data_IF_638154562109
#
_entry.id   IF_638154562109
#
_cell.length_a   1.000
_cell.length_b   1.000
_cell.length_c   1.000
_cell.angle_alpha   90.00
_cell.angle_beta   90.00
_cell.angle_gamma   90.00
#
_symmetry.space_group_name_H-M   'P 1'
#
loop_
_entity.id
_entity.type
_entity.pdbx_description
1 polymer ?
#
# COMPACT_ATOMS: atom_id res chain seq x y z
N UNK A 1 10.59 21.42 6.01
CA UNK A 1 10.09 20.94 7.33
C UNK A 1 10.73 20.04 7.73
N UNK A 2 10.82 19.61 8.60
CA UNK A 2 11.35 17.70 8.48
C UNK A 2 9.63 16.98 8.10
N UNK A 3 10.09 16.13 7.44
CA UNK A 3 9.12 15.05 7.53
C UNK A 3 8.61 13.87 8.43
N UNK A 4 9.67 13.61 8.35
CA UNK A 4 9.85 11.91 8.98
C UNK A 4 11.77 12.08 9.26
N UNK A 5 12.28 11.08 10.57
CA UNK A 5 13.20 10.96 10.80
C UNK A 5 13.33 9.75 11.27
N UNK A 6 14.65 9.01 10.81
CA UNK A 6 15.06 7.56 11.34
C UNK A 6 16.14 7.76 11.47
N UNK A 7 16.41 7.07 12.22
CA UNK A 7 18.22 7.32 13.18
C UNK A 7 18.44 5.17 13.69
N UNK A 8 19.28 5.15 13.21
CA UNK A 8 20.25 3.54 13.46
C UNK A 8 19.26 2.49 13.45
N UNK A 9 18.04 2.05 12.56
CA UNK A 9 17.32 1.42 11.99
C UNK A 9 17.71 0.10 11.49
N UNK A 10 17.57 -0.99 12.40
CA UNK A 10 17.96 -2.33 12.10
C UNK A 10 17.14 -3.44 12.18
N UNK A 11 16.97 -4.42 11.34
CA UNK A 11 16.35 -5.40 11.12
C UNK A 11 16.78 -6.51 10.90
N UNK A 12 17.17 -7.52 11.43
CA UNK A 12 18.22 -9.27 11.26
C UNK A 12 17.15 -10.52 11.37
N UNK A 13 16.73 -11.25 10.24
CA UNK A 13 16.45 -12.26 10.28
C UNK A 13 17.44 -13.45 10.48
N UNK A 14 16.95 -14.12 11.08
CA UNK A 14 17.93 -15.17 12.13
C UNK A 14 19.20 -14.83 12.13
N UNK A 15 20.29 -15.22 11.40
CA UNK A 15 21.75 -14.55 11.57
C UNK A 15 21.80 -13.47 10.21
N UNK A 16 21.07 -12.99 9.46
CA UNK A 16 20.98 -12.29 8.24
C UNK A 16 20.48 -10.80 8.45
N UNK A 17 21.20 -9.90 8.71
CA UNK A 17 20.50 -8.23 8.81
C UNK A 17 19.90 -8.10 7.63
N UNK A 18 18.98 -7.56 7.33
CA UNK A 18 18.32 -7.09 6.16
C UNK A 18 18.78 -5.60 5.90
N UNK A 19 18.58 -4.99 7.04
CA UNK A 19 18.74 -2.96 7.15
C UNK A 19 19.78 -3.14 8.44
N UNK A 20 20.51 -2.52 8.78
CA UNK A 20 21.81 -2.31 9.87
C UNK A 20 21.80 -0.87 9.19
N UNK A 21 21.67 -0.15 10.38
CA UNK A 21 22.14 0.88 10.79
C UNK A 21 21.79 2.07 10.32
N UNK A 22 20.63 2.29 9.63
CA UNK A 22 19.92 3.11 8.55
C UNK A 22 19.62 4.04 9.30
N UNK A 23 20.16 5.37 8.93
CA UNK A 23 19.29 6.69 9.67
C UNK A 23 19.12 7.70 8.16
N UNK A 24 18.21 7.72 8.14
CA UNK A 24 17.81 9.06 7.31
C UNK A 24 16.52 9.93 8.01
N UNK A 25 16.69 11.42 6.56
CA UNK A 25 15.66 12.59 6.98
C UNK A 25 15.28 12.75 5.91
N UNK A 26 13.75 12.63 5.54
CA UNK A 26 12.33 13.07 4.54
C UNK A 26 12.25 14.20 4.74
N UNK A 27 12.77 15.28 3.83
CA UNK A 27 12.47 16.77 3.87
C UNK A 27 10.78 16.84 3.68
N UNK A 28 9.75 17.73 3.99
CA UNK A 28 8.47 17.84 3.44
C UNK A 28 8.53 18.51 2.20
N UNK A 29 7.61 17.37 0.97
CA UNK A 29 7.78 17.97 -0.07
C UNK A 29 8.80 17.15 -1.16
N UNK A 30 9.60 16.28 -0.51
CA UNK A 30 10.90 15.56 -0.90
C UNK A 30 10.28 14.11 -1.23
N UNK A 31 10.21 13.02 -2.62
CA UNK A 31 9.88 12.32 -2.93
C UNK A 31 11.34 11.41 -3.05
N UNK A 32 11.50 10.54 -2.00
CA UNK A 32 12.54 9.50 -1.73
C UNK A 32 11.96 8.45 -2.40
N UNK A 33 13.12 7.16 -3.18
CA UNK A 33 12.61 5.72 -3.66
C UNK A 33 14.03 5.03 -3.30
N UNK A 34 13.35 4.28 -2.67
CA UNK A 34 14.22 2.75 -2.68
C UNK A 34 14.64 1.94 -3.64
N UNK A 35 16.27 1.83 -3.93
CA UNK A 35 16.67 1.35 -5.06
C UNK A 35 18.06 0.58 -4.53
N UNK A 36 17.85 -0.65 -5.91
CA UNK A 36 18.89 -1.90 -5.58
C UNK A 36 18.32 -3.15 -5.36
N UNK A 37 19.20 -3.70 -5.56
CA UNK A 37 19.12 -5.63 -5.98
C UNK A 37 17.87 -6.36 -5.14
N UNK A 38 17.52 -7.29 -5.48
CA UNK A 38 16.29 -8.02 -4.83
C UNK A 38 17.59 -8.51 -3.52
N UNK A 39 16.40 -8.76 -2.67
CA UNK A 39 17.09 -8.63 -1.10
C UNK A 39 18.36 -7.32 -0.45
N UNK A 40 18.21 -6.72 -1.09
CA UNK A 40 19.37 -5.70 -0.23
C UNK A 40 18.38 -4.53 0.72
N UNK A 41 17.13 -5.25 0.83
CA UNK A 41 16.43 -4.38 1.82
C UNK A 41 15.09 -3.63 1.63
N UNK A 42 15.33 -3.13 0.42
CA UNK A 42 14.27 -2.22 -0.13
C UNK A 42 12.87 -2.39 0.74
N UNK A 43 12.29 -3.54 0.92
CA UNK A 43 10.87 -3.71 1.02
C UNK A 43 10.97 -3.95 2.40
N UNK A 44 12.10 -4.80 2.95
CA UNK A 44 11.93 -4.99 4.77
C UNK A 44 12.38 -2.82 5.07
N UNK A 45 12.93 -1.96 4.49
CA UNK A 45 12.90 -0.63 4.83
C UNK A 45 11.60 0.47 4.69
N UNK A 46 10.94 -0.14 3.61
CA UNK A 46 9.65 0.31 3.59
C UNK A 46 8.44 -0.04 4.60
N UNK A 47 8.78 -1.55 4.49
CA UNK A 47 7.93 -1.93 5.44
C UNK A 47 8.12 -1.43 6.87
N UNK A 48 9.55 -1.92 7.68
CA UNK A 48 9.71 -1.08 8.91
C UNK A 48 9.42 0.70 9.24
N UNK A 49 9.01 1.39 7.87
CA UNK A 49 8.76 3.04 7.89
C UNK A 49 7.53 2.89 7.29
N UNK A 50 6.89 2.24 6.80
CA UNK A 50 5.92 2.35 6.44
C UNK A 50 4.73 1.56 7.16
N UNK A 51 4.74 0.56 7.44
CA UNK A 51 4.16 -0.87 7.92
C UNK A 51 5.03 -0.38 9.17
N UNK A 52 4.25 -0.22 9.72
CA UNK A 52 3.92 -0.47 11.57
C UNK A 52 3.86 -1.82 11.28
N UNK A 53 4.10 -2.73 11.93
CA UNK A 53 3.73 -3.92 10.95
C UNK A 53 2.96 -4.26 10.79
N UNK A 54 3.04 -5.61 9.66
CA UNK A 54 1.86 -5.88 9.72
C UNK A 54 1.64 -6.99 10.58
N UNK A 55 0.90 -6.46 12.19
CA UNK A 55 0.38 -6.34 13.37
C UNK A 55 -1.32 -7.02 12.95
N UNK A 56 -1.67 -6.72 11.19
CA UNK A 56 -2.45 -6.89 10.71
C UNK A 56 -2.72 -8.49 10.54
N UNK A 57 -1.72 -8.96 10.47
CA UNK A 57 -1.47 -10.84 9.26
C UNK A 57 -0.08 -11.54 10.14
N UNK A 58 0.82 -10.78 10.82
CA UNK A 58 1.78 -11.58 12.10
C UNK A 58 1.64 -11.84 13.46
N UNK A 59 0.55 -10.97 14.10
CA UNK A 59 -0.16 -11.54 15.04
C UNK A 59 -1.17 -12.06 15.20
N UNK A 60 -2.49 -11.74 14.38
CA UNK A 60 -3.56 -12.31 14.65
C UNK A 60 -3.82 -12.80 12.93
N UNK A 61 -4.59 -13.88 13.37
CA UNK A 61 -5.73 -14.31 12.41
C UNK A 61 -6.68 -13.99 13.07
N UNK A 62 -7.90 -13.24 12.15
CA UNK A 62 -9.19 -12.34 12.43
C UNK A 62 -9.77 -11.55 11.36
N UNK A 63 -10.88 -11.14 11.55
CA UNK A 63 -11.46 -10.46 10.63
C UNK A 63 -11.15 -8.87 10.99
N UNK A 64 -11.02 -8.14 10.02
CA UNK A 64 -10.50 -6.78 10.30
C UNK A 64 -12.18 -6.00 10.85
N UNK A 65 -11.81 -5.18 11.54
CA UNK A 65 -12.84 -4.47 12.35
C UNK A 65 -14.07 -3.70 11.37
N UNK A 66 -13.25 -2.95 10.44
CA UNK A 66 -13.58 -2.22 9.28
C UNK A 66 -12.29 -2.50 8.06
N UNK A 67 -13.28 -2.08 6.85
CA UNK A 67 -12.47 -1.97 5.75
C UNK A 67 -11.36 -1.06 5.25
N UNK A 68 -11.33 -0.40 6.29
CA UNK A 68 -9.84 1.11 6.12
C UNK A 68 -8.86 0.47 6.68
N UNK A 69 -7.77 1.35 5.66
CA UNK A 69 -6.48 1.12 5.84
C UNK A 69 -6.07 1.52 7.62
N UNK A 70 -5.13 1.60 8.03
CA UNK A 70 -4.91 1.66 9.46
C UNK A 70 -4.38 2.77 9.27
N UNK A 71 -4.80 3.77 10.60
CA UNK A 71 -5.12 5.04 10.36
C UNK A 71 -3.52 5.81 10.46
N UNK A 72 -2.54 5.30 10.73
CA UNK A 72 -1.04 5.69 10.18
C UNK A 72 -1.21 5.98 8.87
N UNK A 73 -1.14 4.71 8.06
CA UNK A 73 -1.29 4.67 6.98
C UNK A 73 -2.41 5.49 6.26
N UNK A 74 -3.37 6.12 6.51
CA UNK A 74 -4.46 6.74 6.23
C UNK A 74 -3.74 8.23 6.29
N UNK A 75 -3.08 8.75 7.31
CA UNK A 75 -2.73 9.43 7.70
C UNK A 75 -1.29 10.22 6.71
N UNK A 76 -0.63 8.93 6.66
CA UNK A 76 0.23 9.62 5.19
C UNK A 76 0.12 9.66 3.94
N UNK A 77 -1.17 8.99 3.67
CA UNK A 77 -1.57 9.01 2.30
C UNK A 77 -2.08 10.38 2.44
N UNK A 78 -3.04 11.28 3.45
CA UNK A 78 -3.24 12.33 3.06
C UNK A 78 -2.06 13.65 3.39
N UNK A 79 -1.32 13.24 3.95
CA UNK A 79 -0.01 14.11 4.18
C UNK A 79 0.91 14.61 2.59
N UNK A 80 0.65 13.09 2.26
CA UNK A 80 1.42 13.06 0.78
C UNK A 80 0.67 13.58 -0.34
N UNK A 81 -0.52 13.88 -0.11
CA UNK A 81 -1.50 14.30 -1.23
C UNK A 81 -0.83 15.89 -0.82
N UNK A 82 -1.36 16.01 0.50
CA UNK A 82 -1.11 17.69 0.74
C UNK A 82 0.15 18.37 0.12
N UNK A 83 1.19 17.75 -0.29
CA UNK A 83 2.63 18.20 -0.60
C UNK A 83 1.74 18.70 -2.47
N UNK A 84 1.07 18.60 -2.68
CA UNK A 84 0.42 19.14 -4.26
C UNK A 84 1.52 18.47 -5.06
N UNK A 85 1.86 17.39 -4.89
CA UNK A 85 2.31 16.90 -5.94
C UNK A 85 1.55 15.46 -6.71
N UNK A 86 1.11 15.31 -8.02
CA UNK A 86 0.60 14.63 -8.13
C UNK A 86 1.04 12.80 -7.96
N UNK A 87 0.00 12.49 -7.38
CA UNK A 87 0.22 11.07 -6.25
C UNK A 87 -0.42 10.10 -7.10
N UNK A 88 0.23 8.75 -7.52
CA UNK A 88 -0.84 7.79 -7.79
C UNK A 88 -0.67 6.79 -6.87
N UNK A 89 -1.66 6.15 -5.76
CA UNK A 89 -1.79 5.14 -4.89
C UNK A 89 -2.12 3.96 -5.44
N UNK A 90 -0.84 3.17 -5.03
CA UNK A 90 -0.88 1.62 -5.39
C UNK A 90 -1.20 0.32 -3.89
N UNK A 91 -2.20 -0.26 -3.80
CA UNK A 91 -3.09 -0.59 -3.11
C UNK A 91 -2.50 -2.05 -3.18
N UNK A 92 -1.50 -2.69 -2.11
CA UNK A 92 -0.91 -4.32 -1.95
C UNK A 92 -1.85 -5.13 -1.10
N UNK A 93 -2.72 -5.21 -1.37
CA UNK A 93 -3.82 -5.87 0.05
C UNK A 93 -4.62 -7.36 -0.41
N UNK A 94 -4.65 -8.52 0.68
CA UNK A 94 -5.06 -9.54 0.25
C UNK A 94 -6.48 -9.58 0.45
N UNK A 95 -7.38 -8.37 0.42
CA UNK A 95 -8.40 -8.08 0.52
C UNK A 95 -9.26 -6.64 0.03
N UNK A 96 -10.42 -6.79 -0.16
CA UNK A 96 -10.90 -4.94 -0.22
C UNK A 96 -10.41 -4.86 0.75
N UNK A 97 -10.06 -3.13 0.58
CA UNK A 97 -9.97 -1.98 1.08
C UNK A 97 -10.41 -1.01 0.33
N UNK A 98 -11.14 0.14 1.52
CA UNK A 98 -12.03 1.03 0.97
C UNK A 98 -11.14 2.28 0.57
N UNK A 99 -10.87 2.64 -0.22
CA UNK A 99 -10.12 4.03 -0.75
C UNK A 99 -11.10 4.91 -1.54
N UNK A 100 -12.28 5.07 -1.00
CA UNK A 100 -12.98 5.98 -2.17
C UNK A 100 -13.21 6.99 -1.26
N UNK A 101 -11.89 7.77 -0.36
CA UNK A 101 -11.80 8.92 0.52
C UNK A 101 -10.68 9.96 -0.86
N UNK A 102 -9.87 8.85 -1.01
CA UNK A 102 -8.53 9.20 -2.06
C UNK A 102 -8.94 9.26 -3.70
N UNK A 103 -10.31 8.88 -4.24
CA UNK A 103 -10.51 8.48 -5.36
C UNK A 103 -10.67 10.36 -6.28
N UNK A 104 -11.37 11.16 -5.97
CA UNK A 104 -10.90 12.39 -6.32
C UNK A 104 -9.91 13.08 -6.01
N UNK A 105 -9.20 13.00 -5.17
CA UNK A 105 -7.74 13.73 -4.48
C UNK A 105 -6.51 13.06 -5.71
N UNK A 106 -6.44 11.76 -6.10
CA UNK A 106 -5.14 11.05 -6.62
C UNK A 106 -5.98 10.67 -8.01
N UNK A 107 -4.98 11.16 -9.05
CA UNK A 107 -5.25 10.94 -10.37
C UNK A 107 -5.39 9.61 -11.43
N UNK A 108 -4.73 8.44 -10.02
CA UNK A 108 -5.25 7.25 -10.28
C UNK A 108 -4.90 6.34 -8.99
N UNK A 109 -5.58 5.17 -8.61
CA UNK A 109 -5.45 4.37 -7.98
C UNK A 109 -4.88 2.27 -8.70
N UNK A 110 -4.38 1.98 -8.40
CA UNK A 110 -3.81 0.82 -8.71
C UNK A 110 -3.71 -0.48 -7.64
N UNK A 111 -5.00 -0.96 -7.63
CA UNK A 111 -4.85 -2.17 -6.47
C UNK A 111 -4.07 -3.59 -7.88
N UNK A 112 -2.80 -4.09 -6.39
CA UNK A 112 -1.86 -5.25 -7.18
C UNK A 112 -1.97 -6.33 -6.21
N UNK A 113 -2.46 -6.39 -5.36
CA UNK A 113 -3.07 -7.36 -4.49
C UNK A 113 -1.66 -7.89 -4.11
N UNK A 114 -1.33 -9.11 -4.27
CA UNK A 114 -0.17 -9.74 -3.43
C UNK A 114 0.71 -9.54 -4.78
N UNK A 115 1.45 -9.54 -5.65
CA UNK A 115 2.20 -9.35 -6.68
C UNK A 115 3.26 -10.19 -6.95
N UNK A 116 3.76 -11.08 -5.69
CA UNK A 116 4.61 -11.97 -5.77
C UNK A 116 5.96 -11.19 -5.94
N UNK A 117 7.26 -12.16 -6.06
CA UNK A 117 8.71 -11.86 -6.82
C UNK A 117 8.77 -10.90 -7.86
N UNK A 118 8.26 -11.17 -8.79
CA UNK A 118 7.91 -10.13 -9.86
C UNK A 118 7.28 -8.66 -9.81
N UNK A 119 6.36 -8.37 -8.56
CA UNK A 119 5.54 -7.83 -8.78
C UNK A 119 5.60 -6.25 -8.59
N UNK A 120 6.83 -5.81 -8.47
CA UNK A 120 7.39 -4.47 -8.49
C UNK A 120 7.86 -4.60 -9.78
N UNK A 121 8.48 -5.37 -10.67
CA UNK A 121 8.42 -5.12 -11.81
C UNK A 121 6.97 -4.94 -12.86
N UNK A 122 5.49 -6.06 -12.70
CA UNK A 122 4.73 -5.56 -13.35
C UNK A 122 4.05 -4.52 -13.10
N UNK A 123 4.51 -3.92 -11.70
CA UNK A 123 3.79 -2.54 -11.39
C UNK A 123 4.33 -1.55 -12.42
N UNK A 124 5.74 -1.58 -12.29
CA UNK A 124 6.29 -0.59 -12.90
C UNK A 124 6.13 -0.71 -14.44
N UNK A 125 5.96 -1.98 -15.12
CA UNK A 125 5.62 -2.25 -16.80
C UNK A 125 4.22 -1.82 -16.84
N UNK A 126 3.14 -1.44 -15.81
CA UNK A 126 1.90 -0.60 -15.74
C UNK A 126 2.12 0.77 -16.07
N UNK A 127 2.58 1.50 -14.75
CA UNK A 127 2.92 2.78 -14.74
C UNK A 127 3.80 3.54 -15.74
N UNK A 128 4.89 2.69 -16.48
CA UNK A 128 5.94 3.07 -17.75
C UNK A 128 4.79 2.68 -18.85
N UNK A 129 3.47 2.19 -19.06
CA UNK A 129 2.80 1.94 -20.08
C UNK A 129 3.51 1.20 -21.17
N UNK A 130 4.53 0.19 -20.87
CA UNK A 130 4.87 -0.78 -21.48
C UNK A 130 3.56 -2.32 -21.80
N UNK A 131 3.26 -2.37 -20.04
CA UNK A 131 1.56 -3.04 -20.22
C UNK A 131 0.86 -2.33 -20.43
N UNK A 132 -0.68 -2.41 -21.04
CA UNK A 132 -1.47 -1.73 -20.22
C UNK A 132 -2.49 -2.98 -18.93
N UNK A 133 -2.98 -2.37 -17.93
CA UNK A 133 -3.57 -2.98 -16.95
C UNK A 133 -4.67 -3.25 -17.67
N UNK A 134 -4.73 -4.81 -17.21
CA UNK A 134 -6.12 -5.82 -17.80
C UNK A 134 -6.75 -6.36 -16.94
N UNK A 135 -6.41 -6.37 -15.70
CA UNK A 135 -6.75 -6.85 -14.58
C UNK A 135 -8.47 -6.77 -14.22
N UNK A 136 -9.49 -7.43 -13.97
CA UNK A 136 -10.70 -7.69 -13.34
C UNK A 136 -10.85 -7.64 -11.59
N UNK A 137 -11.63 -7.31 -10.90
CA UNK A 137 -11.75 -6.97 -9.91
C UNK A 137 -12.53 -8.59 -9.79
N UNK A 138 -12.00 -9.32 -8.86
CA UNK A 138 -13.07 -10.96 -8.39
C UNK A 138 -13.72 -10.69 -7.71
N UNK A 139 -13.63 -9.62 -6.92
CA UNK A 139 -14.91 -9.60 -5.33
C UNK A 139 -14.96 -8.09 -5.85
N UNK A 140 -16.30 -7.85 -4.91
CA UNK A 140 -16.75 -6.36 -4.63
C UNK A 140 -15.83 -5.49 -3.60
N UNK A 141 -15.70 -4.48 -3.88
CA UNK A 141 -14.96 -3.45 -2.91
C UNK A 141 -16.84 -1.96 -2.70
N UNK A 142 -16.47 -2.52 -1.14
CA UNK A 142 -17.67 -1.93 -0.71
C UNK A 142 -17.15 -0.40 0.20
N UNK A 143 -17.80 0.31 -0.06
CA UNK A 143 -17.51 1.55 0.74
C UNK A 143 -17.46 1.23 2.23
N UNK A 144 -17.13 1.80 3.43
CA UNK A 144 -16.93 1.67 4.69
C UNK A 144 -17.88 2.61 5.45
N UNK A 145 -19.01 2.32 4.64
CA UNK A 145 -20.73 3.58 4.82
C UNK A 145 -21.54 2.65 5.49
N UNK A 146 -21.43 1.47 6.02
CA UNK A 146 -22.52 0.46 6.63
C UNK A 146 -22.24 -0.70 6.74
N UNK A 147 -23.03 -1.56 7.49
CA UNK A 147 -22.88 -3.17 7.49
C UNK A 147 -22.74 -3.50 6.07
N UNK A 148 -22.15 -4.52 6.19
CA UNK A 148 -21.52 -5.47 5.13
C UNK A 148 -22.73 -6.32 5.23
N UNK A 149 -22.69 -6.68 3.68
CA UNK A 149 -24.10 -7.20 3.18
C UNK A 149 -23.41 -8.65 3.82
N UNK A 150 -24.30 -9.90 4.42
CA UNK A 150 -24.25 -11.24 4.86
C UNK A 150 -23.53 -11.97 3.53
N UNK A 151 -22.61 -12.79 4.35
CA UNK A 151 -21.52 -13.63 3.62
C UNK A 151 -22.46 -14.68 2.85
N UNK A 152 -23.69 -14.87 2.84
CA UNK A 152 -23.70 -15.84 1.96
C UNK A 152 -24.49 -14.76 0.22
N UNK A 153 -24.83 -13.94 0.56
CA UNK A 153 -25.16 -12.66 -0.50
C UNK A 153 -24.05 -11.87 -1.21
N UNK A 154 -22.68 -12.47 -0.64
CA UNK A 154 -21.58 -12.24 -1.71
C UNK A 154 -21.74 -12.62 -3.40
N UNK A 155 -22.88 -12.08 -3.92
CA UNK A 155 -23.15 -12.86 -5.26
C UNK A 155 -22.58 -11.26 -6.08
N UNK A 156 -21.68 -11.58 -7.38
CA UNK A 156 -21.80 -10.77 -8.38
C UNK A 156 -22.20 -9.76 -8.83
N UNK A 157 -23.35 -9.22 -8.25
CA UNK A 157 -23.97 -8.01 -8.34
C UNK A 157 -23.93 -6.51 -7.91
N UNK A 158 -23.22 -5.81 -8.85
CA UNK A 158 -23.12 -4.29 -9.04
C UNK A 158 -21.50 -3.73 -8.45
N UNK A 159 -20.55 -4.28 -9.25
CA UNK A 159 -19.40 -3.49 -9.66
C UNK A 159 -19.79 -2.16 -10.25
N UNK A 160 -19.94 -0.95 -9.43
CA UNK A 160 -20.10 0.25 -9.70
C UNK A 160 -18.88 1.05 -9.91
N UNK A 161 -17.90 0.69 -9.96
CA UNK A 161 -16.69 1.14 -10.70
C UNK A 161 -15.92 0.49 -11.96
N UNK A 162 -15.96 1.77 -12.65
CA UNK A 162 -15.03 1.98 -13.85
C UNK A 162 -13.42 1.79 -13.43
N UNK A 163 -12.80 0.79 -13.02
CA UNK A 163 -11.55 0.98 -12.25
C UNK A 163 -10.66 0.54 -13.09
N UNK A 164 -9.79 1.52 -14.19
CA UNK A 164 -8.29 0.99 -14.82
C UNK A 164 -7.05 1.37 -13.94
#
# INVERSE_FOLDING_TARGET
>A
MLAIEINDLTKTFKDKSAVKDLSMRVEEGAIYGFIGQNGAGKSTTQKMICEQGDVGNAFASGDKPDLLLPKIQRDLVEQVIATGTPVILIDLAGSPIDLSAYEDQVPAILHAWYPGGEGGRAIADILFGKVSPGGKLPLTFYYNDGPLPDYYRLSYDRTHLPLF
#
